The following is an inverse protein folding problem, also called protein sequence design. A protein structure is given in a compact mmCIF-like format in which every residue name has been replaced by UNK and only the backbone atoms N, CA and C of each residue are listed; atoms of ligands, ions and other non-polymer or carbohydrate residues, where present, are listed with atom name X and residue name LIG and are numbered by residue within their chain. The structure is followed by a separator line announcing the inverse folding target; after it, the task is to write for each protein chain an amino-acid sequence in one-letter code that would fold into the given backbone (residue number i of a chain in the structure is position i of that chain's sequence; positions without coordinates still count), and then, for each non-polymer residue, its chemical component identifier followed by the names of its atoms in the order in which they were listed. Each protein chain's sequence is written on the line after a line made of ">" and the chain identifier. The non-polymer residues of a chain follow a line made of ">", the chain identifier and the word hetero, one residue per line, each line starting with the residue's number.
data_IF_824745785631
#
_entry.id   IF_824745785631
#
_cell.length_a   1.000
_cell.length_b   1.000
_cell.length_c   1.000
_cell.angle_alpha   90.00
_cell.angle_beta   90.00
_cell.angle_gamma   90.00
#
_symmetry.space_group_name_H-M   'P 1'
#
loop_
_entity.id
_entity.type
_entity.pdbx_description
1 polymer ?
#
# COMPACT_ATOMS: atom_id res chain seq x y z
N UNK A 1 -1.32 16.63 10.24
CA UNK A 1 -1.57 17.31 9.07
C UNK A 1 -0.60 18.45 8.81
N UNK A 2 0.86 18.44 9.80
CA UNK A 2 1.76 18.98 9.66
C UNK A 2 2.55 18.08 8.54
N UNK A 3 2.97 16.76 9.10
CA UNK A 3 3.62 15.74 7.78
C UNK A 3 3.06 16.00 6.77
N UNK A 4 2.15 16.70 6.06
CA UNK A 4 1.50 16.81 4.61
C UNK A 4 1.51 17.84 4.40
N UNK A 5 1.81 18.60 4.85
CA UNK A 5 2.03 19.80 4.34
C UNK A 5 3.65 20.51 4.14
N UNK A 6 4.21 19.83 4.91
CA UNK A 6 5.76 19.59 4.88
C UNK A 6 6.39 18.51 3.73
N UNK A 7 5.35 17.96 3.24
CA UNK A 7 5.84 17.14 1.69
C UNK A 7 6.39 16.00 2.36
N UNK A 8 6.44 15.35 4.04
CA UNK A 8 7.20 14.43 4.48
C UNK A 8 6.64 13.33 3.71
N UNK A 9 7.87 12.11 3.36
CA UNK A 9 7.43 10.85 2.68
C UNK A 9 6.48 10.12 3.35
N UNK A 10 5.50 9.56 2.35
CA UNK A 10 4.14 9.03 2.60
C UNK A 10 4.78 7.75 4.17
N UNK A 11 5.95 7.05 4.34
CA UNK A 11 6.29 6.29 5.03
C UNK A 11 6.22 6.48 6.61
N UNK A 12 6.71 8.08 6.64
CA UNK A 12 6.85 8.76 8.27
C UNK A 12 5.34 8.53 8.36
N UNK A 13 4.51 9.10 7.50
CA UNK A 13 2.90 9.47 8.00
C UNK A 13 2.13 8.02 7.97
N UNK A 14 2.79 7.18 7.47
CA UNK A 14 2.93 5.29 7.92
C UNK A 14 3.16 5.12 9.31
N UNK A 15 4.05 5.28 8.97
CA UNK A 15 4.91 5.32 10.92
C UNK A 15 3.94 5.74 11.85
N UNK A 16 3.76 7.01 11.69
CA UNK A 16 3.34 7.93 13.30
C UNK A 16 2.42 7.22 13.64
N UNK A 17 0.79 6.91 11.90
CA UNK A 17 -0.59 6.37 12.12
C UNK A 17 -0.41 4.84 12.88
N UNK A 18 1.02 3.97 12.64
CA UNK A 18 0.54 2.92 13.49
C UNK A 18 1.09 3.23 14.70
N UNK A 19 1.93 4.00 15.58
CA UNK A 19 1.57 4.04 17.02
C UNK A 19 -0.02 4.13 17.47
N UNK A 20 -0.96 4.14 16.46
CA UNK A 20 -2.16 3.96 17.59
C UNK A 20 -2.89 2.88 16.67
N UNK A 21 -2.68 2.05 16.24
CA UNK A 21 -2.62 0.46 15.72
C UNK A 21 -2.33 -0.62 16.22
N UNK A 22 -3.03 -1.51 16.64
CA UNK A 22 -2.64 -3.21 17.32
C UNK A 22 -1.98 -3.67 16.43
N UNK A 23 -2.35 -3.62 15.58
CA UNK A 23 -1.82 -4.64 14.25
C UNK A 23 -0.88 -3.98 13.41
N UNK A 24 0.04 -4.63 12.73
CA UNK A 24 0.89 -3.95 11.72
C UNK A 24 -0.06 -3.85 10.69
N UNK A 25 0.64 -2.85 9.49
CA UNK A 25 0.12 -2.93 8.59
C UNK A 25 1.55 -2.39 7.29
N UNK A 26 0.71 -2.66 6.10
CA UNK A 26 1.97 -2.40 4.94
C UNK A 26 0.65 -2.12 3.38
N UNK A 27 1.37 -1.29 2.93
CA UNK A 27 0.97 -0.72 2.03
C UNK A 27 1.61 -1.21 0.51
N UNK A 28 0.61 -1.17 -0.56
CA UNK A 28 1.02 -2.35 -1.50
C UNK A 28 0.56 -0.96 -2.94
N UNK A 29 1.15 -1.48 -3.88
CA UNK A 29 0.68 -0.76 -4.99
C UNK A 29 0.01 -1.67 -6.10
N UNK A 30 -0.83 -1.21 -7.12
CA UNK A 30 -1.70 -2.22 -7.41
C UNK A 30 -1.54 -3.42 -8.32
N UNK A 31 -0.12 -3.74 -7.97
CA UNK A 31 0.25 -4.93 -8.47
C UNK A 31 0.85 -5.72 -7.10
N UNK A 32 0.29 -5.62 -5.93
CA UNK A 32 0.24 -6.23 -4.56
C UNK A 32 1.70 -6.29 -4.51
N UNK A 33 3.09 -5.26 -4.78
CA UNK A 33 4.53 -4.72 -4.22
C UNK A 33 4.17 -4.29 -3.00
N UNK A 34 4.80 -4.23 -1.92
CA UNK A 34 4.66 -3.89 -0.77
C UNK A 34 5.65 -2.64 -1.34
N UNK A 35 5.22 -1.57 -1.12
CA UNK A 35 5.63 0.20 -0.81
C UNK A 35 6.63 0.22 0.77
N UNK A 36 5.72 -0.09 1.60
CA UNK A 36 5.78 0.28 2.99
C UNK A 36 5.53 -0.64 3.83
N UNK A 37 6.05 -1.03 5.21
CA UNK A 37 5.34 -1.96 6.00
C UNK A 37 6.22 -1.33 7.24
N UNK A 38 4.85 -1.20 8.64
CA UNK A 38 5.37 -1.06 9.70
C UNK A 38 4.57 -1.04 10.43
N UNK A 39 4.43 -1.18 11.72
CA UNK A 39 4.53 -0.99 13.21
C UNK A 39 5.08 -2.59 13.79
N UNK A 40 4.36 -3.53 14.95
CA UNK A 40 5.26 -4.54 15.58
C UNK A 40 4.83 -6.03 15.20
N UNK A 41 5.57 -6.99 15.29
CA UNK A 41 4.81 -8.54 15.63
C UNK A 41 4.70 -8.50 16.88
N UNK A 42 3.57 -9.18 17.69
CA UNK A 42 3.90 -9.59 19.15
C UNK A 42 3.96 -11.29 18.94
N UNK A 43 3.31 -11.72 17.93
CA UNK A 43 3.76 -13.32 17.93
C UNK A 43 3.86 -13.77 16.61
N UNK A 44 4.53 -14.87 16.74
CA UNK A 44 5.31 -15.63 15.49
C UNK A 44 4.46 -15.32 14.23
N UNK A 45 4.83 -15.00 13.04
CA UNK A 45 4.85 -14.70 12.12
C UNK A 45 4.75 -16.20 10.81
N UNK A 46 5.22 -17.34 11.16
CA UNK A 46 5.44 -18.21 10.29
C UNK A 46 4.04 -18.99 9.91
N UNK A 47 3.90 -19.01 8.41
CA UNK A 47 2.72 -19.42 8.14
C UNK A 47 1.54 -18.61 8.14
N UNK A 48 1.69 -17.12 8.34
CA UNK A 48 0.87 -16.14 8.19
C UNK A 48 1.00 -15.32 6.81
N UNK A 49 0.12 -14.64 6.55
CA UNK A 49 0.47 -13.93 5.47
C UNK A 49 1.60 -12.86 5.78
N UNK A 50 1.91 -12.54 6.86
CA UNK A 50 3.39 -11.51 6.78
C UNK A 50 4.59 -12.56 6.90
N UNK A 51 4.49 -13.88 7.26
CA UNK A 51 5.58 -14.47 6.44
C UNK A 51 6.19 -13.91 5.19
N UNK A 52 5.22 -14.02 3.85
CA UNK A 52 5.31 -13.77 2.80
C UNK A 52 6.10 -12.20 2.50
N UNK A 53 4.96 -11.17 3.28
CA UNK A 53 5.17 -10.37 2.87
C UNK A 53 6.38 -9.44 3.76
N UNK A 54 6.88 -10.21 4.59
CA UNK A 54 8.13 -9.81 5.17
C UNK A 54 9.39 -10.51 4.63
N UNK A 55 8.86 -11.26 4.26
CA UNK A 55 10.28 -12.14 3.67
C UNK A 55 10.36 -11.84 1.70
N UNK A 56 9.16 -11.98 1.20
CA UNK A 56 9.71 -11.53 -0.52
C UNK A 56 9.31 -9.99 -0.97
N UNK A 57 8.76 -9.03 0.38
CA UNK A 57 8.58 -8.19 -0.27
C UNK A 57 7.29 -7.78 -0.96
N UNK A 58 6.61 -9.26 -1.74
CA UNK A 58 5.01 -8.71 -2.07
C UNK A 58 3.84 -9.27 -1.28
N UNK A 59 2.90 -8.90 -1.73
CA UNK A 59 1.52 -10.05 -1.19
C UNK A 59 1.69 -11.05 -2.58
N UNK A 60 1.63 -12.02 -2.24
CA UNK A 60 1.81 -12.83 -3.59
C UNK A 60 0.17 -12.95 -4.15
N UNK A 61 0.12 -12.25 -5.24
CA UNK A 61 -0.88 -12.51 -5.93
C UNK A 61 -1.09 -14.35 -6.55
N UNK A 62 0.42 -14.54 -6.15
CA UNK A 62 0.40 -16.68 -6.48
C UNK A 62 -0.01 -17.23 -4.99
N UNK A 63 0.31 -16.09 -4.00
CA UNK A 63 -0.66 -17.10 -2.94
C UNK A 63 -1.81 -17.39 -2.16
N UNK A 64 -2.42 -15.77 -2.47
CA UNK A 64 -3.73 -15.73 -2.23
C UNK A 64 -4.40 -16.67 -3.91
N UNK A 65 -5.28 -16.98 -3.00
CA UNK A 65 -5.99 -17.87 -4.26
C UNK A 65 -6.80 -17.09 -5.16
N UNK A 66 -7.05 -17.51 -6.74
CA UNK A 66 -7.29 -16.55 -7.89
C UNK A 66 -8.50 -16.27 -7.39
N UNK A 67 -9.92 -16.79 -7.03
CA UNK A 67 -10.96 -16.90 -6.28
C UNK A 67 -11.08 -15.70 -5.42
N UNK A 68 -10.49 -15.75 -4.09
CA UNK A 68 -10.18 -14.90 -3.58
C UNK A 68 -9.77 -13.48 -4.09
N UNK A 69 -8.91 -13.50 -4.73
CA UNK A 69 -8.53 -12.57 -5.26
C UNK A 69 -9.48 -11.70 -5.90
N UNK A 70 -9.84 -12.09 -6.84
CA UNK A 70 -10.92 -11.69 -7.75
C UNK A 70 -12.17 -11.15 -7.11
N UNK A 71 -12.84 -11.61 -6.30
CA UNK A 71 -13.36 -11.42 -5.60
C UNK A 71 -12.90 -9.54 -4.72
N UNK A 72 -11.84 -9.69 -3.92
CA UNK A 72 -11.62 -8.31 -3.34
C UNK A 72 -11.59 -7.50 -4.57
N UNK A 73 -10.67 -7.62 -5.73
CA UNK A 73 -10.52 -6.93 -7.01
C UNK A 73 -11.92 -6.47 -7.42
N UNK A 74 -12.91 -7.11 -7.37
CA UNK A 74 -14.45 -6.78 -7.85
C UNK A 74 -15.18 -5.59 -6.40
N UNK A 75 -14.91 -6.01 -5.30
CA UNK A 75 -15.12 -5.31 -3.84
C UNK A 75 -14.60 -4.14 -4.16
N UNK A 76 -13.47 -4.01 -5.04
CA UNK A 76 -12.71 -2.65 -4.53
C UNK A 76 -13.44 -1.46 -6.37
N UNK A 77 -13.47 -2.84 -7.15
CA UNK A 77 -13.98 -2.09 -8.34
C UNK A 77 -15.99 -1.43 -7.87
N UNK A 78 -16.45 -2.03 -7.25
CA UNK A 78 -17.95 -1.65 -6.46
C UNK A 78 -17.79 -0.62 -5.48
N UNK A 79 -16.65 -0.01 -5.00
CA UNK A 79 -16.41 0.94 -4.14
C UNK A 79 -16.60 0.52 -2.35
N UNK A 80 -16.38 -0.60 -2.09
CA UNK A 80 -16.00 -0.79 -0.81
C UNK A 80 -14.66 -0.24 -0.52
N UNK A 81 -14.94 0.37 1.12
CA UNK A 81 -13.81 0.98 1.51
C UNK A 81 -13.12 -0.03 2.39
N UNK A 82 -14.08 -0.96 3.04
CA UNK A 82 -13.11 -1.51 3.88
C UNK A 82 -13.85 -3.42 3.29
N UNK A 83 -12.49 -4.47 3.40
CA UNK A 83 -12.59 -5.71 2.81
C UNK A 83 -12.17 -6.36 3.81
N UNK A 84 -13.06 -6.90 4.15
CA UNK A 84 -12.77 -8.06 5.13
C UNK A 84 -12.62 -9.58 4.95
N UNK A 85 -11.40 -9.94 4.46
CA UNK A 85 -11.77 -11.54 3.80
C UNK A 85 -10.58 -12.54 4.68
N UNK A 86 -11.36 -13.75 5.32
CA UNK A 86 -9.86 -14.73 5.82
C UNK A 86 -9.61 -16.04 4.33
N UNK A 87 -8.45 -15.75 4.20
CA UNK A 87 -7.31 -16.31 3.28
C UNK A 87 -7.38 -17.89 3.70
N UNK A 88 -7.52 -19.04 2.58
CA UNK A 88 -7.03 -20.26 2.70
C UNK A 88 -5.76 -20.57 3.03
N UNK A 89 -4.79 -19.84 3.07
CA UNK A 89 -3.29 -19.91 2.95
C UNK A 89 -3.19 -19.49 4.82
N UNK A 90 -3.72 -18.60 4.92
CA UNK A 90 -3.78 -18.27 6.64
C UNK A 90 -5.61 -18.18 7.46
N UNK A 91 -5.91 -19.31 7.37
CA UNK A 91 -7.47 -19.47 7.55
C UNK A 91 -7.70 -18.94 9.53
N UNK A 92 -6.62 -18.85 10.32
CA UNK A 92 -7.03 -18.44 11.52
C UNK A 92 -6.66 -16.65 11.66
N UNK A 93 -6.18 -15.87 10.26
CA UNK A 93 -6.20 -14.86 11.00
C UNK A 93 -7.53 -13.70 10.34
N UNK A 94 -8.18 -12.75 10.46
CA UNK A 94 -8.57 -12.45 9.74
C UNK A 94 -7.73 -11.15 8.92
N UNK A 95 -8.08 -10.85 8.02
CA UNK A 95 -7.60 -9.96 6.93
C UNK A 95 -8.04 -8.95 6.54
N UNK A 96 -7.73 -7.28 6.83
CA UNK A 96 -8.45 -5.80 6.31
C UNK A 96 -7.84 -5.95 5.15
N UNK A 97 -8.66 -5.50 4.10
CA UNK A 97 -7.86 -4.63 2.87
C UNK A 97 -8.91 -3.10 2.80
N UNK A 98 -8.15 -1.96 2.46
CA UNK A 98 -8.46 -0.95 2.39
C UNK A 98 -7.73 -0.31 1.29
N UNK A 99 -8.50 -0.48 -0.01
CA UNK A 99 -8.21 0.44 -1.09
C UNK A 99 -8.13 1.92 -0.60
N UNK A 100 -6.64 2.12 -1.72
CA UNK A 100 -6.23 3.54 -1.61
C UNK A 100 -6.97 3.80 -3.11
N UNK A 101 -8.16 4.70 -3.04
CA UNK A 101 -8.23 5.90 -4.54
C UNK A 101 -7.74 6.86 -4.69
N UNK A 102 -7.16 7.08 -5.61
CA UNK A 102 -6.74 8.94 -6.43
C UNK A 102 -7.60 9.07 -7.75
N UNK A 103 -8.37 10.42 -7.41
CA UNK A 103 -9.51 10.98 -8.05
C UNK A 103 -9.88 9.73 -8.94
N UNK A 104 -10.49 9.01 -8.27
CA UNK A 104 -11.26 7.53 -8.49
C UNK A 104 -10.25 6.15 -9.12
N UNK A 105 -9.67 6.30 -9.59
CA UNK A 105 -8.27 5.13 -9.47
C UNK A 105 -8.03 4.02 -8.68
N UNK A 106 -8.12 3.22 -9.22
CA UNK A 106 -7.03 2.38 -7.17
C UNK A 106 -5.70 2.53 -7.92
N UNK A 107 -4.99 2.92 -6.73
CA UNK A 107 -3.71 3.55 -6.41
C UNK A 107 -3.10 2.45 -5.61
N UNK A 108 -3.52 1.85 -5.04
CA UNK A 108 -3.27 0.49 -4.30
C UNK A 108 -4.25 0.38 -3.04
N UNK A 109 -3.57 -0.45 -2.27
CA UNK A 109 -4.50 -0.88 -0.53
C UNK A 109 -3.59 -1.10 0.14
N UNK A 110 -3.84 -0.71 1.63
CA UNK A 110 -3.37 -1.04 2.81
C UNK A 110 -3.57 -2.55 2.99
N UNK A 111 -3.13 -3.09 3.17
CA UNK A 111 -3.64 -5.02 4.29
C UNK A 111 -2.54 -5.00 5.73
N UNK A 112 -3.40 -5.73 6.14
CA UNK A 112 -3.55 -6.04 7.76
C UNK A 112 -3.93 -7.27 8.14
N UNK A 113 -3.36 -7.56 8.67
CA UNK A 113 -4.38 -9.11 9.52
C UNK A 113 -4.46 -8.81 10.76
N UNK A 114 -5.34 -9.68 12.05
CA UNK A 114 -5.48 -9.29 13.15
C UNK A 114 -4.58 -9.69 14.07
N UNK A 115 -3.19 -10.27 13.59
CA UNK A 115 -1.91 -10.72 14.80
C UNK A 115 -1.72 -11.04 15.56
N UNK A 116 -2.26 -9.54 16.23
CA UNK A 116 -1.35 -9.25 17.39
C UNK A 116 -3.21 -9.23 18.17
N UNK A 117 -4.20 -8.68 17.74
CA UNK A 117 -5.58 -8.53 18.17
C UNK A 117 -6.57 -7.89 17.24
N UNK A 118 -7.94 -9.08 17.47
CA UNK A 118 -8.63 -8.95 17.00
C UNK A 118 -9.40 -7.22 16.05
N UNK A 119 -9.89 -7.18 15.16
CA UNK A 119 -10.09 -5.91 14.87
C UNK A 119 -11.50 -5.23 15.24
N UNK A 120 -11.45 -4.42 16.28
CA UNK A 120 -12.23 -3.15 17.00
C UNK A 120 -12.70 -2.54 15.76
N UNK A 121 -14.28 -1.90 16.08
CA UNK A 121 -14.80 -0.89 15.08
C UNK A 121 -14.17 0.15 14.87
N UNK A 122 -13.32 0.48 16.13
CA UNK A 122 -12.44 1.66 16.30
C UNK A 122 -11.22 1.90 15.80
N UNK A 123 -10.61 0.78 15.58
CA UNK A 123 -9.39 0.32 14.78
C UNK A 123 -9.80 0.31 12.96
N UNK A 124 -11.09 0.03 12.67
CA UNK A 124 -11.61 0.07 11.13
C UNK A 124 -11.53 1.53 11.10
N UNK A 125 -12.20 2.56 11.73
CA UNK A 125 -12.70 3.53 11.82
C UNK A 125 -11.71 4.65 11.54
N UNK A 126 -9.95 4.19 12.54
CA UNK A 126 -9.35 4.69 12.12
C UNK A 126 -8.25 4.39 11.11
N UNK A 127 -8.62 3.26 10.40
CA UNK A 127 -7.97 3.09 9.17
C UNK A 127 -8.95 3.91 8.18
N UNK A 128 -9.76 4.11 8.42
CA UNK A 128 -10.40 4.70 6.82
C UNK A 128 -9.67 6.11 7.27
N UNK A 129 -9.49 7.02 8.37
CA UNK A 129 -9.38 8.30 8.64
C UNK A 129 -7.87 8.01 7.95
N UNK A 130 -6.57 7.04 8.56
CA UNK A 130 -5.62 7.05 8.07
C UNK A 130 -5.24 6.92 6.57
N UNK A 131 -6.16 6.11 5.28
CA UNK A 131 -6.66 5.90 4.07
C UNK A 131 -7.15 7.05 3.73
N UNK A 132 -7.81 8.14 4.11
CA UNK A 132 -8.11 9.26 4.01
C UNK A 132 -7.07 10.29 3.74
N UNK A 133 -6.09 10.33 4.71
CA UNK A 133 -4.91 11.06 5.03
C UNK A 133 -4.03 10.30 3.94
N UNK A 134 -3.87 9.50 3.76
CA UNK A 134 -2.89 9.08 2.48
C UNK A 134 -3.35 9.04 1.07
N UNK A 135 -4.32 9.06 0.71
CA UNK A 135 -5.08 9.72 -0.32
C UNK A 135 -4.79 10.85 -0.80
N UNK A 136 -5.12 11.89 0.58
CA UNK A 136 -4.57 13.16 0.64
C UNK A 136 -3.15 13.58 0.32
N UNK A 137 -2.14 12.82 1.01
CA UNK A 137 -1.23 13.41 0.78
C UNK A 137 -0.25 12.44 -0.15
N UNK A 138 -0.95 11.75 -1.11
CA UNK A 138 -0.46 11.26 -2.14
C UNK A 138 -0.81 12.17 -3.61
N UNK A 139 -2.43 12.69 -3.32
CA UNK A 139 -2.89 13.75 -4.44
C UNK A 139 -2.09 15.23 -4.28
N UNK A 140 -1.52 15.60 -2.61
CA UNK A 140 -0.84 16.90 -2.96
C UNK A 140 0.54 16.53 -3.18
N UNK A 141 1.48 15.62 -3.31
CA UNK A 141 2.86 15.09 -3.56
C UNK A 141 2.68 15.07 -5.35
N UNK A 142 1.75 14.56 -5.61
CA UNK A 142 1.35 14.76 -7.00
C UNK A 142 1.45 15.54 -7.75
N UNK A 143 0.70 16.52 -7.14
CA UNK A 143 0.69 17.69 -7.85
C UNK A 143 1.44 18.60 -7.39
N UNK A 144 2.48 18.72 -6.60
CA UNK A 144 3.75 19.62 -6.49
C UNK A 144 5.09 18.99 -7.24
N UNK A 145 4.97 17.52 -7.79
CA UNK A 145 5.36 17.39 -8.54
C UNK A 145 5.16 17.62 -10.22
N UNK A 146 4.28 17.86 -10.44
CA UNK A 146 3.30 17.77 -11.52
C UNK A 146 3.67 18.80 -12.31
N UNK A 147 3.61 20.21 -11.41
CA UNK A 147 3.84 21.50 -11.34
C UNK A 147 5.70 21.72 -11.47
N UNK A 148 6.34 21.24 -10.99
CA UNK A 148 7.69 21.09 -11.15
C UNK A 148 8.60 20.82 -12.45
N UNK A 149 7.73 19.44 -13.27
CA UNK A 149 8.56 18.70 -14.63
C UNK A 149 7.67 18.30 -15.84
N UNK A 150 6.70 19.59 -16.43
CA UNK A 150 6.20 19.29 -17.76
C UNK A 150 7.90 18.59 -18.64
N UNK A 151 8.89 18.70 -18.70
CA UNK A 151 9.56 18.02 -19.62
C UNK A 151 10.38 16.62 -18.81
N UNK A 152 10.70 16.02 -17.99
CA UNK A 152 11.82 15.41 -17.15
C UNK A 152 11.61 14.58 -15.96
N UNK A 153 10.74 14.19 -16.04
CA UNK A 153 10.79 13.04 -15.13
C UNK A 153 11.38 11.78 -14.61
N UNK A 154 12.14 11.17 -15.90
CA UNK A 154 12.63 10.15 -15.65
C UNK A 154 14.22 10.56 -15.59
N UNK A 155 14.68 11.64 -15.83
CA UNK A 155 16.33 11.58 -16.10
C UNK A 155 16.02 12.86 -14.18
N UNK A 156 15.03 13.21 -13.60
CA UNK A 156 15.04 13.25 -12.18
C UNK A 156 15.30 12.11 -11.14
N UNK A 157 14.50 11.07 -11.46
CA UNK A 157 14.70 9.90 -11.01
C UNK A 157 15.93 8.96 -10.48
N UNK A 158 16.56 8.86 -12.16
CA UNK A 158 17.95 8.70 -11.91
C UNK A 158 19.27 9.39 -11.35
N UNK A 159 19.06 11.03 -11.13
CA UNK A 159 20.11 12.07 -10.35
C UNK A 159 19.43 11.64 -8.68
N UNK A 160 18.34 11.25 -8.71
CA UNK A 160 17.89 10.94 -6.96
C UNK A 160 18.26 9.59 -6.50
N UNK A 161 18.94 8.59 -7.33
CA UNK A 161 19.58 7.81 -7.00
C UNK A 161 18.88 6.50 -6.97
N UNK A 162 17.67 6.47 -7.66
CA UNK A 162 16.72 5.42 -7.80
C UNK A 162 17.14 4.37 -8.84
N UNK A 163 17.49 3.28 -8.59
CA UNK A 163 17.83 2.22 -9.89
C UNK A 163 16.51 1.86 -10.20
N UNK A 164 16.19 2.67 -11.77
CA UNK A 164 15.57 2.02 -12.83
C UNK A 164 16.02 1.04 -13.65
N UNK A 165 15.02 0.39 -13.72
CA UNK A 165 15.37 -0.73 -14.51
C UNK A 165 15.62 -1.00 -16.33
N UNK A 166 16.89 -1.79 -16.44
CA UNK A 166 17.31 -1.42 -17.72
C UNK A 166 16.31 -1.40 -19.13
N UNK A 167 15.53 -2.57 -18.94
CA UNK A 167 14.48 -2.44 -19.94
C UNK A 167 13.47 -0.94 -19.88
N UNK A 168 13.05 -0.50 -18.91
CA UNK A 168 12.58 0.59 -19.03
C UNK A 168 12.70 2.01 -19.01
N UNK A 169 14.03 2.23 -19.16
CA UNK A 169 15.23 2.75 -19.71
C UNK A 169 15.14 2.49 -20.70
N UNK A 170 15.37 1.68 -21.88
CA UNK A 170 15.72 1.54 -23.43
C UNK A 170 14.21 1.42 -23.77
N UNK A 171 13.41 1.56 -22.95
CA UNK A 171 11.71 1.45 -23.96
C UNK A 171 11.47 3.46 -24.06
N UNK A 172 11.60 3.89 -22.97
CA UNK A 172 11.61 5.22 -23.44
C UNK A 172 12.61 6.08 -24.13
N UNK A 173 13.78 5.23 -24.35
CA UNK A 173 15.13 6.06 -25.56
C UNK A 173 14.59 5.61 -26.41
N UNK A 174 13.55 4.67 -27.28
CA UNK A 174 13.08 4.48 -27.85
C UNK A 174 12.12 5.51 -28.94
N UNK A 175 11.36 5.81 -27.52
CA UNK A 175 10.35 6.85 -27.91
C UNK A 175 10.58 7.84 -28.74
N UNK A 176 11.78 8.34 -28.42
CA UNK A 176 12.31 10.11 -28.72
C UNK A 176 13.72 9.48 -30.53
N UNK A 177 13.48 8.27 -30.79
CA UNK A 177 13.89 8.59 -32.29
C UNK A 177 13.10 7.86 -32.81
#
# INVERSE_FOLDING_TARGET
>A
MELILENKPLSELLDYATTYLNNPIAFFDPTGVVLHQTGSFQKDIQGTLWNEVVYSGFTPIESIHPDEHSRIMQEIKQGSKIILSIFRQDPSHHALTIPIQIDGNHAGALGRTDINAPFTDAQKNLLLVISSLIETAIKHQIQTSILQEEENYYVIRLLQGFSVDERATMQYLKKRI
#
